data_IF_454803669419
#
_entry.id   IF_454803669419
#
_cell.length_a   1.000
_cell.length_b   1.000
_cell.length_c   1.000
_cell.angle_alpha   90.00
_cell.angle_beta   90.00
_cell.angle_gamma   90.00
#
_symmetry.space_group_name_H-M   'P 1'
#
loop_
_entity.id
_entity.type
_entity.pdbx_description
1 polymer ?
#
# COMPACT_ATOMS: atom_id res chain seq x y z
N UNK A 1 -11.17 -19.90 5.14
CA UNK A 1 -11.88 -18.53 5.15
C UNK A 1 -13.81 -19.03 4.46
N UNK A 2 -14.54 -18.50 4.91
CA UNK A 2 -15.79 -18.38 4.70
C UNK A 2 -16.49 -17.18 4.48
N UNK A 3 -16.87 -16.66 2.91
CA UNK A 3 -17.32 -15.48 2.95
C UNK A 3 -18.92 -15.30 3.51
N UNK A 4 -18.55 -13.49 4.17
CA UNK A 4 -19.83 -13.38 4.49
C UNK A 4 -20.72 -12.78 3.84
N UNK A 5 -20.49 -11.35 3.20
CA UNK A 5 -21.21 -10.24 2.23
C UNK A 5 -20.13 -9.76 1.44
N UNK A 6 -20.52 -8.89 0.38
CA UNK A 6 -19.81 -8.17 -0.81
C UNK A 6 -20.07 -6.69 -0.15
N UNK A 7 -19.46 -5.81 -0.35
CA UNK A 7 -19.74 -4.50 -0.52
C UNK A 7 -19.90 -3.96 -2.36
N UNK A 8 -21.08 -3.75 -2.74
CA UNK A 8 -21.53 -3.19 -3.78
C UNK A 8 -22.28 -2.99 -3.90
N UNK A 9 -22.43 -1.79 -5.08
CA UNK A 9 -23.52 -0.47 -6.34
C UNK A 9 -23.32 -0.88 -7.20
N UNK A 10 -24.70 0.01 -7.81
CA UNK A 10 -24.35 0.32 -9.20
C UNK A 10 -23.61 1.56 -9.63
N UNK A 11 -22.89 2.55 -8.54
CA UNK A 11 -22.19 3.42 -8.67
C UNK A 11 -20.35 2.63 -8.92
N UNK A 12 -20.08 1.31 -8.13
CA UNK A 12 -18.75 1.40 -8.18
C UNK A 12 -18.59 0.11 -9.45
N UNK A 13 -19.68 -0.10 -10.50
CA UNK A 13 -19.97 -1.01 -11.16
C UNK A 13 -18.69 -0.79 -12.72
N UNK A 14 -17.88 -1.71 -12.92
CA UNK A 14 -16.73 -1.08 -13.77
C UNK A 14 -15.56 -0.10 -13.64
N UNK A 15 -15.66 0.27 -11.84
CA UNK A 15 -14.73 0.92 -11.12
C UNK A 15 -13.53 -0.55 -10.96
N UNK A 16 -12.23 -0.08 -10.09
CA UNK A 16 -10.96 -0.57 -10.04
C UNK A 16 -11.24 -0.53 -8.26
N UNK A 17 -11.40 -1.13 -7.30
CA UNK A 17 -10.75 -1.05 -6.03
C UNK A 17 -9.15 -0.96 -5.82
N UNK A 18 -8.85 0.37 -5.75
CA UNK A 18 -6.87 0.72 -5.87
C UNK A 18 -6.87 0.70 -4.44
N UNK A 19 -7.31 1.29 -3.30
CA UNK A 19 -6.91 1.13 -1.98
C UNK A 19 -8.18 1.20 -1.00
N UNK A 20 -7.79 0.96 0.23
CA UNK A 20 -9.04 0.36 1.24
C UNK A 20 -8.25 0.78 2.39
N UNK A 21 -8.87 1.26 3.44
CA UNK A 21 -8.54 1.19 4.89
C UNK A 21 -9.40 1.45 6.00
N UNK A 22 -9.34 0.79 7.15
CA UNK A 22 -10.40 0.55 8.36
C UNK A 22 -10.33 1.77 9.15
N UNK A 23 -11.08 2.50 9.64
CA UNK A 23 -10.68 3.48 10.43
C UNK A 23 -11.12 2.70 11.78
N UNK A 24 -9.65 3.38 12.44
CA UNK A 24 -8.89 3.05 14.06
C UNK A 24 -10.49 3.18 15.24
N UNK A 25 -11.06 3.86 15.10
CA UNK A 25 -11.78 4.24 15.85
C UNK A 25 -13.30 3.98 15.67
N UNK A 26 -13.45 3.31 14.83
CA UNK A 26 -14.70 2.67 14.32
C UNK A 26 -14.20 1.56 13.08
N UNK A 27 -14.01 0.97 13.96
CA UNK A 27 -13.83 -0.39 13.10
C UNK A 27 -14.72 -1.13 12.37
N UNK A 28 -16.00 -0.69 12.09
CA UNK A 28 -17.08 -0.88 11.03
C UNK A 28 -17.00 0.17 9.61
N UNK A 29 -16.07 1.46 10.05
CA UNK A 29 -16.18 2.55 8.99
C UNK A 29 -14.93 1.79 8.31
N UNK A 30 -15.51 1.42 7.16
CA UNK A 30 -14.62 1.08 5.66
C UNK A 30 -14.12 2.09 4.75
N UNK A 31 -13.09 3.11 4.16
CA UNK A 31 -13.35 3.66 2.72
C UNK A 31 -12.47 2.97 1.95
N UNK A 32 -13.03 3.11 0.80
CA UNK A 32 -12.82 2.15 -0.09
C UNK A 32 -12.03 3.57 -1.28
N UNK A 33 -11.50 3.82 -2.40
CA UNK A 33 -11.09 4.12 -3.19
C UNK A 33 -11.13 3.71 -4.85
N UNK A 34 -12.00 4.27 -5.12
CA UNK A 34 -11.83 3.47 -6.85
C UNK A 34 -11.51 4.46 -7.75
N UNK A 35 -10.66 3.95 -8.56
CA UNK A 35 -10.02 4.08 -9.69
C UNK A 35 -9.51 3.71 -10.56
N UNK A 36 -9.85 4.20 -12.28
CA UNK A 36 -9.59 3.57 -13.38
C UNK A 36 -8.17 4.00 -13.77
N UNK A 37 -7.29 3.39 -14.36
CA UNK A 37 -5.98 3.74 -15.05
C UNK A 37 -5.41 2.53 -15.39
N UNK A 38 -5.58 3.04 -16.98
CA UNK A 38 -5.07 2.32 -17.98
C UNK A 38 -4.06 3.17 -18.88
N UNK A 39 -2.96 2.81 -19.05
CA UNK A 39 -1.47 2.92 -19.24
C UNK A 39 -1.36 3.51 -20.61
N UNK A 40 -2.55 2.38 -21.46
CA UNK A 40 -2.86 2.50 -22.42
C UNK A 40 -3.65 3.92 -23.19
N UNK A 41 -4.26 4.32 -22.59
CA UNK A 41 -4.76 5.55 -22.07
C UNK A 41 -4.23 6.89 -22.62
N UNK A 42 -4.34 7.47 -23.42
CA UNK A 42 -3.25 9.07 -23.89
C UNK A 42 -4.54 10.25 -23.76
N UNK A 43 -5.51 9.96 -23.31
CA UNK A 43 -6.32 10.95 -23.18
C UNK A 43 -7.06 10.30 -21.43
N UNK A 44 -6.79 11.22 -20.75
CA UNK A 44 -7.72 11.46 -19.53
C UNK A 44 -9.13 11.75 -19.10
N UNK A 45 -9.27 12.05 -20.17
CA UNK A 45 -10.72 12.67 -20.18
C UNK A 45 -12.02 11.01 -20.95
N UNK A 46 -11.83 10.56 -20.78
CA UNK A 46 -12.00 8.97 -21.09
C UNK A 46 -12.15 8.14 -20.00
N UNK A 47 -11.14 8.61 -18.79
CA UNK A 47 -11.43 7.59 -17.57
C UNK A 47 -12.00 8.63 -16.55
N UNK A 48 -13.21 7.58 -16.04
CA UNK A 48 -13.92 7.57 -14.64
C UNK A 48 -13.33 8.60 -13.62
N UNK A 49 -13.84 9.96 -13.34
CA UNK A 49 -13.27 10.42 -12.30
C UNK A 49 -13.03 9.40 -11.17
N UNK A 50 -12.23 9.63 -10.00
CA UNK A 50 -11.80 8.95 -8.96
C UNK A 50 -13.57 8.71 -8.03
N UNK A 51 -13.69 8.37 -7.47
CA UNK A 51 -14.65 8.04 -6.70
C UNK A 51 -14.21 7.45 -5.15
N UNK A 52 -14.62 7.97 -4.04
CA UNK A 52 -14.53 7.66 -2.04
C UNK A 52 -15.27 7.06 -1.70
N UNK A 53 -15.66 6.41 -1.65
CA UNK A 53 -17.17 5.37 -1.18
C UNK A 53 -16.34 4.99 0.58
N UNK A 54 -17.42 5.15 1.70
CA UNK A 54 -17.28 5.02 3.14
C UNK A 54 -18.77 3.91 3.37
N UNK A 55 -17.91 2.73 3.27
CA UNK A 55 -18.84 1.47 3.80
C UNK A 55 -18.87 1.27 4.99
N UNK A 56 -19.99 0.77 5.84
CA UNK A 56 -20.25 0.48 6.91
C UNK A 56 -21.20 -1.18 6.85
N UNK A 57 -21.07 -1.68 7.85
CA UNK A 57 -22.11 -2.67 7.98
C UNK A 57 -23.16 -2.85 8.03
N UNK A 58 -23.65 -1.93 8.71
CA UNK A 58 -24.83 -1.20 9.00
C UNK A 58 -25.67 -1.25 7.42
N UNK A 59 -25.24 -1.01 5.99
CA UNK A 59 -25.52 -1.09 4.70
C UNK A 59 -24.68 -1.45 3.82
N UNK A 60 -24.76 -2.93 3.42
CA UNK A 60 -23.70 -3.57 2.94
C UNK A 60 -23.67 -2.86 1.19
N UNK A 61 -25.11 -2.58 0.89
CA UNK A 61 -25.62 -2.41 -0.62
C UNK A 61 -25.53 -1.53 -1.24
N UNK A 62 -25.48 -0.19 -0.33
CA UNK A 62 -24.58 1.60 -0.24
C UNK A 62 -24.12 1.99 1.01
N UNK A 63 -23.32 2.61 -0.17
CA UNK A 63 -21.99 3.56 0.85
C UNK A 63 -23.10 4.59 1.71
N UNK A 64 -22.34 4.53 2.51
CA UNK A 64 -22.86 6.19 3.99
C UNK A 64 -22.10 7.41 3.18
N UNK A 65 -21.68 7.90 2.36
CA UNK A 65 -20.96 8.81 2.08
C UNK A 65 -20.21 8.43 1.18
N UNK A 66 -20.26 9.34 -0.08
CA UNK A 66 -19.60 9.31 -1.45
C UNK A 66 -18.99 10.68 -1.91
N UNK A 67 -17.84 10.66 -2.12
CA UNK A 67 -17.21 12.21 -2.22
C UNK A 67 -16.79 11.59 -4.25
N UNK A 68 -16.50 12.42 -4.65
CA UNK A 68 -16.50 12.56 -6.06
C UNK A 68 -14.70 13.31 -6.28
N UNK A 69 -13.91 12.59 -6.33
CA UNK A 69 -12.81 13.26 -7.13
C UNK A 69 -12.65 13.33 -8.55
N UNK A 70 -11.83 14.42 -8.59
CA UNK A 70 -11.69 14.88 -10.06
C UNK A 70 -10.50 13.62 -10.62
N UNK A 71 -9.83 13.44 -10.28
CA UNK A 71 -8.54 11.96 -11.06
C UNK A 71 -8.85 11.07 -10.25
N UNK A 72 -8.25 9.53 -11.01
CA UNK A 72 -8.37 8.53 -10.51
C UNK A 72 -7.49 8.19 -8.81
N UNK A 73 -8.41 7.84 -7.56
CA UNK A 73 -7.58 7.86 -6.84
C UNK A 73 -7.16 6.79 -6.77
N UNK A 74 -5.53 6.64 -5.97
CA UNK A 74 -4.37 5.37 -6.02
C UNK A 74 -4.30 4.67 -4.49
N UNK A 75 -4.35 5.96 -3.72
CA UNK A 75 -3.77 5.35 -2.39
C UNK A 75 -5.01 6.47 -1.10
N UNK A 76 -5.18 5.90 0.37
CA UNK A 76 -5.62 6.71 0.70
C UNK A 76 -5.65 5.91 2.07
N UNK A 77 -5.87 6.50 3.15
CA UNK A 77 -5.44 6.15 4.77
C UNK A 77 -6.30 7.32 5.37
N UNK A 78 -6.83 6.59 6.42
CA UNK A 78 -7.48 7.55 7.68
C UNK A 78 -6.09 7.76 8.80
N UNK A 79 -6.19 9.21 9.40
CA UNK A 79 -5.40 9.65 10.16
C UNK A 79 -5.79 8.52 11.73
N UNK A 80 -4.49 8.53 12.06
CA UNK A 80 -4.77 7.94 13.34
C UNK A 80 -4.85 8.46 14.42
N UNK A 81 -4.69 9.73 14.57
CA UNK A 81 -5.05 10.72 15.73
C UNK A 81 -6.19 11.63 15.31
N UNK A 82 -6.69 12.02 14.68
CA UNK A 82 -7.69 12.36 13.88
C UNK A 82 -8.46 11.28 12.85
N UNK A 83 -9.30 10.32 13.40
CA UNK A 83 -10.27 9.38 12.57
C UNK A 83 -10.96 10.01 11.77
N UNK A 84 -11.62 11.24 11.83
CA UNK A 84 -12.34 11.83 11.10
C UNK A 84 -12.00 12.32 9.90
N UNK A 85 -10.44 12.31 9.70
CA UNK A 85 -9.81 12.85 8.07
C UNK A 85 -9.01 11.90 7.50
N UNK A 86 -9.07 11.73 6.69
CA UNK A 86 -8.76 10.81 5.52
C UNK A 86 -8.12 11.90 4.19
N UNK A 87 -6.66 11.23 4.36
CA UNK A 87 -5.97 11.69 3.18
C UNK A 87 -6.43 10.24 2.11
N UNK A 88 -6.07 11.12 1.03
CA UNK A 88 -6.46 10.16 -0.54
C UNK A 88 -5.17 11.18 -1.57
N UNK A 89 -4.38 10.22 -2.19
CA UNK A 89 -3.75 10.59 -3.08
C UNK A 89 -4.11 10.27 -4.61
N UNK A 90 -3.89 10.83 -5.99
CA UNK A 90 -4.54 10.51 -6.86
C UNK A 90 -3.59 10.19 -8.05
N UNK A 91 -3.83 9.94 -9.33
CA UNK A 91 -3.08 9.56 -10.69
C UNK A 91 -2.00 11.11 -11.54
N UNK A 92 -2.86 12.15 -10.45
CA UNK A 92 -2.13 13.45 -11.04
C UNK A 92 -1.40 13.95 -10.14
N UNK A 93 -0.97 13.15 -9.20
CA UNK A 93 0.01 13.62 -8.35
C UNK A 93 -0.63 14.42 -7.41
N UNK A 94 -1.28 14.47 -7.07
CA UNK A 94 -2.25 15.75 -6.04
C UNK A 94 -2.73 14.81 -4.72
N UNK A 95 -2.55 15.48 -3.71
CA UNK A 95 -3.31 15.45 -2.29
C UNK A 95 -3.84 16.44 -1.78
N UNK A 96 -5.03 15.38 -1.46
CA UNK A 96 -6.49 15.68 -0.65
C UNK A 96 -6.24 15.03 0.73
N UNK A 97 -7.14 15.83 1.76
CA UNK A 97 -7.53 15.57 2.60
C UNK A 97 -8.84 15.90 2.97
N UNK A 98 -9.81 14.90 3.16
CA UNK A 98 -11.31 14.87 3.41
C UNK A 98 -11.68 14.75 5.05
N UNK A 99 -12.40 15.75 5.05
CA UNK A 99 -13.66 15.86 6.47
C UNK A 99 -14.69 14.79 6.24
N UNK A 100 -14.71 13.64 6.63
CA UNK A 100 -15.80 12.70 7.41
C UNK A 100 -17.39 13.17 8.17
N UNK A 101 -16.95 13.61 9.17
CA UNK A 101 -17.82 14.41 9.89
C UNK A 101 -19.04 15.31 9.36
N UNK A 102 -18.59 15.88 8.28
CA UNK A 102 -19.31 17.33 7.66
C UNK A 102 -19.93 16.58 6.44
N UNK A 103 -21.50 17.28 5.90
CA UNK A 103 -21.80 16.67 4.84
C UNK A 103 -20.82 17.42 3.86
N UNK A 104 -20.01 18.35 3.71
CA UNK A 104 -19.11 18.87 2.68
C UNK A 104 -18.37 17.89 1.89
N UNK A 105 -18.41 17.93 1.02
CA UNK A 105 -17.65 16.70 -0.44
C UNK A 105 -15.86 17.66 -0.56
N UNK A 106 -16.34 18.85 -0.28
CA UNK A 106 -14.98 19.54 -0.73
C UNK A 106 -13.71 19.45 0.29
N UNK A 107 -12.61 19.01 -0.36
CA UNK A 107 -11.48 18.74 0.66
C UNK A 107 -10.99 19.96 1.38
N UNK A 108 -10.29 19.24 3.02
CA UNK A 108 -9.97 20.67 4.24
C UNK A 108 -8.41 21.00 3.47
N UNK A 109 -7.89 20.08 2.89
CA UNK A 109 -6.72 20.76 1.83
C UNK A 109 -6.43 19.90 0.82
N UNK A 110 -5.88 20.57 0.17
CA UNK A 110 -5.90 20.24 -1.24
C UNK A 110 -3.98 20.53 -2.03
N UNK A 111 -3.32 19.78 -2.20
CA UNK A 111 -2.09 20.23 -2.86
C UNK A 111 -1.37 20.65 -4.47
N UNK A 112 -3.21 20.45 -4.88
CA UNK A 112 -3.70 20.99 -6.48
C UNK A 112 -2.82 22.68 -6.94
N UNK A 113 -3.19 23.42 -5.54
CA UNK A 113 -2.76 24.91 -6.26
C UNK A 113 -1.16 25.17 -5.47
N UNK A 114 -1.03 24.25 -4.86
CA UNK A 114 0.55 24.61 -4.43
C UNK A 114 1.62 24.68 -5.27
N UNK A 115 2.36 25.23 -5.38
CA UNK A 115 3.65 25.29 -6.88
C UNK A 115 4.87 24.11 -6.43
N UNK A 116 4.33 23.43 -5.28
CA UNK A 116 5.19 22.20 -4.90
C UNK A 116 4.49 20.84 -4.67
N UNK A 117 4.16 20.05 -6.13
CA UNK A 117 3.55 18.89 -5.73
C UNK A 117 3.84 17.90 -6.56
N UNK A 118 3.75 16.51 -6.28
CA UNK A 118 4.55 15.50 -6.99
C UNK A 118 3.86 15.77 -8.71
N UNK A 119 4.83 15.36 -9.79
CA UNK A 119 4.53 15.42 -11.10
C UNK A 119 3.84 14.07 -11.80
N UNK A 120 3.67 13.06 -10.76
CA UNK A 120 3.51 11.84 -11.30
C UNK A 120 2.69 11.30 -10.40
N UNK A 121 2.12 9.83 -10.16
CA UNK A 121 1.22 8.88 -9.35
C UNK A 121 1.53 9.18 -8.59
N UNK A 122 0.45 9.32 -7.46
CA UNK A 122 0.81 9.30 -5.65
C UNK A 122 0.76 7.66 -5.25
N UNK A 123 1.73 6.88 -5.47
CA UNK A 123 1.51 5.27 -5.26
C UNK A 123 1.16 4.69 -3.91
N UNK A 124 1.42 5.14 -2.76
CA UNK A 124 1.07 4.96 -1.49
C UNK A 124 1.40 6.06 -0.96
N UNK A 125 0.37 6.21 0.96
CA UNK A 125 0.83 7.17 1.69
C UNK A 125 0.10 7.03 2.71
N UNK A 126 1.18 7.56 4.37
CA UNK A 126 1.13 7.20 5.75
C UNK A 126 1.05 8.07 6.32
N UNK A 127 0.08 7.77 7.13
CA UNK A 127 0.01 8.83 8.38
C UNK A 127 1.15 8.45 9.90
N UNK A 128 2.14 9.22 10.25
CA UNK A 128 3.22 9.18 10.67
C UNK A 128 3.01 10.39 12.01
N UNK A 129 3.03 9.31 12.99
CA UNK A 129 3.03 10.92 14.67
C UNK A 129 4.78 10.94 14.54
N UNK A 130 4.92 12.07 14.93
CA UNK A 130 6.12 12.69 15.65
C UNK A 130 5.94 13.27 16.89
N UNK A 131 7.04 12.63 17.64
CA UNK A 131 7.08 13.23 19.03
C UNK A 131 6.62 14.64 19.28
N UNK A 132 7.45 15.70 18.34
CA UNK A 132 7.67 17.16 18.68
C UNK A 132 6.83 18.02 17.47
N UNK A 133 6.25 17.21 16.48
CA UNK A 133 5.29 17.62 15.15
C UNK A 133 4.11 17.06 15.15
N UNK A 134 3.55 16.26 15.94
CA UNK A 134 2.71 15.75 15.72
C UNK A 134 2.22 15.06 14.62
N UNK A 135 0.88 14.58 13.80
CA UNK A 135 0.95 13.75 13.29
C UNK A 135 1.34 14.40 11.73
N UNK A 136 1.92 13.75 10.71
CA UNK A 136 2.40 14.27 9.54
C UNK A 136 1.77 13.47 8.69
N UNK A 137 1.58 13.60 7.42
CA UNK A 137 1.33 12.62 6.43
C UNK A 137 2.67 12.50 5.37
N UNK A 138 2.85 11.35 4.83
CA UNK A 138 4.13 11.16 4.05
C UNK A 138 4.01 10.17 2.51
N UNK A 139 4.26 10.99 1.47
CA UNK A 139 3.76 10.44 0.41
C UNK A 139 5.07 10.06 -0.64
N UNK A 140 4.94 9.03 -1.14
CA UNK A 140 5.46 8.66 -2.18
C UNK A 140 4.90 8.20 -3.98
N UNK A 141 5.25 8.82 -4.67
CA UNK A 141 5.43 8.99 -6.42
C UNK A 141 6.20 8.26 -6.97
N UNK A 142 5.58 8.49 -8.42
CA UNK A 142 6.32 7.29 -9.27
C UNK A 142 7.27 8.68 -9.64
N UNK A 143 7.13 10.30 -9.52
CA UNK A 143 8.64 11.03 -9.64
C UNK A 143 10.36 10.53 -8.82
N UNK A 144 9.63 9.71 -8.02
CA UNK A 144 10.89 9.29 -6.93
C UNK A 144 10.83 10.18 -5.85
N UNK A 145 9.99 10.99 -5.48
CA UNK A 145 10.11 12.10 -4.46
C UNK A 145 9.37 11.51 -3.21
N UNK A 146 9.75 11.70 -2.05
CA UNK A 146 9.04 11.27 -0.90
C UNK A 146 8.94 12.76 -0.17
N UNK A 147 7.86 12.97 0.12
CA UNK A 147 7.16 14.52 0.77
C UNK A 147 6.39 14.38 1.96
N UNK A 148 6.78 14.87 2.98
CA UNK A 148 5.74 15.11 4.40
C UNK A 148 5.58 16.24 4.57
N UNK A 149 4.11 16.51 4.76
CA UNK A 149 2.80 17.05 4.71
C UNK A 149 2.57 17.42 6.06
N UNK A 150 2.45 19.03 6.40
CA UNK A 150 2.20 19.03 7.80
C UNK A 150 0.90 19.89 7.21
N UNK A 151 -0.14 19.55 8.34
CA UNK A 151 -1.29 20.87 8.25
C UNK A 151 -1.45 21.54 9.68
N UNK A 152 -0.28 22.04 9.74
CA UNK A 152 -0.17 22.90 11.19
C UNK A 152 -0.84 24.57 10.83
N UNK A 153 -0.51 24.88 9.23
CA UNK A 153 -0.92 26.19 8.69
C UNK A 153 -1.56 26.13 7.59
N UNK A 154 -2.18 24.66 6.98
CA UNK A 154 -2.30 25.01 5.57
C UNK A 154 -1.89 23.52 5.43
N UNK A 155 -1.33 23.11 4.26
CA UNK A 155 -0.93 21.99 3.70
C UNK A 155 0.77 22.59 3.51
N UNK A 156 1.64 22.51 4.34
CA UNK A 156 3.11 22.86 4.06
C UNK A 156 3.83 21.23 4.18
N UNK A 157 4.74 21.44 2.96
CA UNK A 157 5.38 20.21 2.32
C UNK A 157 6.72 20.33 2.85
N UNK A 158 7.71 19.26 2.79
CA UNK A 158 8.96 19.31 3.26
C UNK A 158 9.72 17.61 2.63
N UNK A 159 10.55 17.98 1.21
CA UNK A 159 11.19 17.22 0.75
C UNK A 159 12.11 15.98 1.64
N UNK A 160 11.41 15.00 1.64
CA UNK A 160 12.09 13.99 2.40
C UNK A 160 13.54 13.36 1.60
N UNK A 161 13.54 13.24 0.33
CA UNK A 161 14.23 11.98 0.03
C UNK A 161 14.05 12.00 -1.76
N UNK A 162 14.85 12.11 -2.60
CA UNK A 162 14.92 11.76 -4.00
C UNK A 162 15.53 10.76 -4.08
N UNK A 163 14.64 9.31 -4.73
CA UNK A 163 14.96 7.99 -4.71
C UNK A 163 15.93 8.17 -5.88
N UNK A 164 17.07 7.34 -5.81
CA UNK A 164 18.09 7.53 -7.31
C UNK A 164 18.41 6.17 -7.30
N UNK A 165 18.96 5.90 -8.85
CA UNK A 165 19.18 4.12 -9.35
C UNK A 165 20.21 3.94 -8.71
N UNK A 166 20.43 3.13 -8.27
CA UNK A 166 22.01 2.82 -7.90
C UNK A 166 22.44 1.53 -8.82
N UNK A 167 23.15 2.10 -10.23
CA UNK A 167 23.93 1.65 -10.66
C UNK A 167 24.66 0.20 -9.90
N UNK A 168 24.37 -0.60 -10.10
CA UNK A 168 25.48 -2.30 -9.90
C UNK A 168 26.07 -2.21 -11.15
N UNK A 169 27.62 -2.41 -11.15
CA UNK A 169 28.62 -2.75 -12.13
C UNK A 169 28.61 -3.81 -12.04
N UNK A 170 27.62 -5.02 -11.32
CA UNK A 170 28.04 -6.55 -11.94
C UNK A 170 26.15 -7.03 -12.51
N UNK A 171 25.46 -6.03 -12.60
CA UNK A 171 23.94 -5.87 -12.95
C UNK A 171 24.42 -5.53 -14.62
N UNK A 172 24.25 -6.35 -15.83
CA UNK A 172 24.21 -5.81 -17.23
C UNK A 172 22.43 -5.36 -16.89
N UNK A 173 22.63 -4.05 -17.06
CA UNK A 173 21.34 -3.34 -17.33
C UNK A 173 20.33 -4.25 -18.53
N UNK A 174 19.02 -4.84 -18.08
CA UNK A 174 18.05 -5.21 -18.91
C UNK A 174 17.42 -4.41 -20.11
N UNK A 175 17.81 -3.19 -19.10
CA UNK A 175 16.99 -2.04 -20.01
C UNK A 175 18.07 -0.61 -20.24
N UNK A 176 19.09 -1.36 -21.01
CA UNK A 176 20.42 -1.00 -21.99
C UNK A 176 19.99 -0.37 -23.04
N UNK A 177 18.71 0.55 -23.11
CA UNK A 177 18.22 0.62 -24.44
C UNK A 177 18.67 2.60 -24.30
N UNK A 178 19.18 3.37 -23.59
CA UNK A 178 19.59 4.16 -23.20
C UNK A 178 21.47 4.54 -23.14
N UNK A 179 22.08 4.59 -23.98
CA UNK A 179 23.60 4.68 -24.20
C UNK A 179 23.83 6.13 -23.52
N UNK A 180 24.00 6.37 -22.15
CA UNK A 180 24.61 7.33 -21.29
C UNK A 180 25.47 7.45 -22.01
N UNK A 181 26.16 8.65 -23.02
CA UNK A 181 26.79 9.35 -23.21
C UNK A 181 27.58 10.30 -22.37
N UNK A 182 28.85 9.39 -21.82
CA UNK A 182 29.44 9.85 -20.65
C UNK A 182 29.98 11.22 -21.35
N UNK A 183 29.15 12.05 -20.97
CA UNK A 183 29.81 13.88 -21.17
C UNK A 183 30.02 14.21 -20.08
N UNK A 184 31.39 14.34 -20.32
CA UNK A 184 32.48 15.06 -18.87
C UNK A 184 31.34 15.52 -17.66
N UNK A 185 32.22 15.09 -16.46
CA UNK A 185 32.36 15.58 -15.72
C UNK A 185 30.91 16.27 -13.80
N UNK A 186 29.88 15.20 -14.74
CA UNK A 186 29.16 15.50 -13.45
C UNK A 186 28.14 13.74 -13.65
N UNK A 187 28.29 13.21 -12.20
CA UNK A 187 27.31 12.29 -12.18
C UNK A 187 25.89 12.57 -12.51
N UNK A 188 25.50 12.31 -13.31
CA UNK A 188 24.36 12.38 -13.51
C UNK A 188 23.20 10.81 -12.79
N UNK A 189 22.73 11.45 -11.64
CA UNK A 189 21.78 10.45 -10.93
C UNK A 189 20.09 10.56 -11.87
N UNK A 190 20.16 8.88 -12.03
CA UNK A 190 18.64 9.30 -13.13
C UNK A 190 17.37 8.45 -11.77
N UNK A 191 16.59 9.41 -11.48
CA UNK A 191 15.60 8.84 -10.74
C UNK A 191 14.54 7.22 -10.53
N UNK A 192 14.49 7.42 -9.72
CA UNK A 192 13.67 6.50 -10.00
C UNK A 192 12.57 6.06 -9.25
N UNK A 193 11.25 5.36 -9.77
CA UNK A 193 10.14 5.45 -9.37
C UNK A 193 9.54 5.10 -7.60
N UNK A 194 9.14 5.63 -7.11
CA UNK A 194 8.80 5.17 -5.52
C UNK A 194 7.09 4.31 -5.34
N UNK A 195 7.02 3.45 -5.41
CA UNK A 195 5.59 2.36 -5.56
C UNK A 195 4.91 2.10 -3.94
N UNK A 196 5.88 2.12 -2.66
CA UNK A 196 5.16 1.96 -1.61
C UNK A 196 5.91 1.87 -0.80
N UNK A 197 5.82 2.40 0.35
CA UNK A 197 6.65 3.41 1.76
C UNK A 197 5.88 2.25 3.11
N UNK A 198 6.41 2.42 4.12
CA UNK A 198 5.98 1.61 5.31
C UNK A 198 7.39 2.11 6.46
N UNK A 199 6.63 2.36 7.59
CA UNK A 199 7.21 2.82 8.97
C UNK A 199 7.32 1.62 10.25
N UNK A 200 8.25 1.47 10.76
CA UNK A 200 8.42 0.47 11.92
C UNK A 200 7.53 0.80 12.51
N UNK A 201 6.67 0.35 13.44
CA UNK A 201 5.73 1.48 14.29
C UNK A 201 5.94 1.02 15.42
N UNK A 202 7.13 0.87 15.93
CA UNK A 202 7.47 0.64 17.43
C UNK A 202 9.25 1.41 17.69
N UNK A 203 9.40 2.19 16.72
CA UNK A 203 10.33 2.94 16.72
C UNK A 203 9.87 4.48 17.46
N UNK A 204 10.01 4.60 18.84
CA UNK A 204 9.46 5.85 19.43
C UNK A 204 9.71 7.22 18.89
N UNK A 205 10.88 7.46 17.63
CA UNK A 205 11.31 8.32 17.02
C UNK A 205 10.54 8.33 15.55
N UNK A 206 10.12 7.63 15.01
CA UNK A 206 9.62 6.68 13.73
C UNK A 206 10.95 7.34 12.42
N UNK A 207 12.36 7.24 12.58
CA UNK A 207 13.16 8.15 12.32
C UNK A 207 13.54 7.62 11.05
N UNK A 208 13.38 6.07 10.77
CA UNK A 208 13.35 5.36 9.24
C UNK A 208 12.12 4.53 8.78
N UNK A 209 12.53 4.52 8.04
CA UNK A 209 11.72 4.11 6.89
C UNK A 209 11.77 3.14 5.54
N UNK A 210 10.92 2.23 5.03
CA UNK A 210 11.60 1.31 3.78
C UNK A 210 10.99 2.33 2.42
N UNK A 211 11.32 2.00 1.88
CA UNK A 211 10.43 2.82 0.11
C UNK A 211 11.00 1.93 -0.85
N UNK A 212 9.91 1.80 -1.45
CA UNK A 212 10.11 0.31 -2.59
C UNK A 212 10.20 0.61 -3.82
N UNK A 213 10.86 0.62 -4.59
CA UNK A 213 10.87 0.91 -6.12
C UNK A 213 10.59 0.18 -7.35
N UNK A 214 10.31 0.84 -8.87
CA UNK A 214 10.32 0.11 -9.64
C UNK A 214 11.34 -0.57 -10.06
N UNK A 215 12.75 -0.24 -9.63
CA UNK A 215 14.20 -0.98 -9.89
C UNK A 215 14.39 -1.92 -8.92
N UNK A 216 13.03 -3.00 -8.44
CA UNK A 216 13.31 -4.41 -7.49
C UNK A 216 14.16 -3.89 -6.63
N UNK A 217 14.30 -2.96 -6.04
CA UNK A 217 15.19 -2.79 -4.99
C UNK A 217 14.17 -2.08 -3.76
N UNK A 218 14.85 -2.25 -2.50
CA UNK A 218 14.37 -1.63 -1.19
C UNK A 218 15.20 -0.66 -0.50
N UNK A 219 15.26 0.48 -0.24
CA UNK A 219 16.13 1.46 0.42
C UNK A 219 15.32 1.87 1.31
N UNK A 220 16.61 1.73 2.76
CA UNK A 220 15.74 2.01 4.07
C UNK A 220 16.68 3.10 4.26
N UNK A 221 15.54 4.10 4.38
CA UNK A 221 15.94 5.59 4.39
C UNK A 221 15.37 6.44 6.05
N UNK A 222 15.74 7.68 6.30
CA UNK A 222 16.03 8.23 7.60
C UNK A 222 15.01 9.55 7.03
N UNK A 223 14.12 9.88 8.32
CA UNK A 223 13.58 10.89 7.91
C UNK A 223 14.68 12.51 8.22
N UNK A 224 15.72 12.45 8.55
CA UNK A 224 16.49 13.11 9.27
C UNK A 224 17.65 13.42 8.35
N UNK A 225 17.96 12.51 7.57
CA UNK A 225 19.51 12.40 6.24
C UNK A 225 18.37 11.95 5.09
N UNK A 226 18.74 12.92 3.76
CA UNK A 226 18.05 12.82 2.53
C UNK A 226 19.19 12.80 1.45
N UNK A 227 20.28 12.51 1.93
CA UNK A 227 21.45 12.63 0.70
C UNK A 227 21.89 10.94 0.47
N UNK A 228 21.68 9.93 0.76
CA UNK A 228 22.01 8.69 1.15
C UNK A 228 21.53 7.64 1.97
N UNK A 229 20.79 6.48 1.70
CA UNK A 229 20.28 5.25 1.79
C UNK A 229 20.86 5.44 3.13
N UNK A 230 20.40 4.31 3.77
CA UNK A 230 20.96 3.65 5.05
C UNK A 230 21.43 2.87 4.81
N UNK A 231 20.57 1.67 4.02
CA UNK A 231 20.81 0.32 3.13
C UNK A 231 19.90 0.10 2.18
N UNK A 232 20.18 -0.84 0.85
CA UNK A 232 19.62 -1.17 0.50
C UNK A 232 19.79 -2.46 -0.03
N UNK A 233 18.47 -3.01 -0.14
CA UNK A 233 17.99 -4.52 -0.62
C UNK A 233 17.26 -4.95 -1.10
N UNK A 234 18.42 -5.92 -2.10
CA UNK A 234 18.21 -6.06 -3.37
C UNK A 234 17.90 -7.86 -3.64
N UNK A 235 17.18 -8.16 -4.53
CA UNK A 235 16.46 -10.24 -4.66
C UNK A 235 15.42 -10.34 -5.62
N UNK A 236 14.56 -8.97 -5.35
CA UNK A 236 13.32 -9.16 -6.68
C UNK A 236 14.11 -8.97 -7.71
N UNK A 237 13.23 -9.51 -9.13
CA UNK A 237 13.36 -9.42 -10.40
C UNK A 237 12.50 -8.43 -10.84
N UNK A 238 11.60 -8.05 -10.73
CA UNK A 238 10.68 -7.26 -10.78
C UNK A 238 10.00 -5.82 -10.04
N UNK A 239 9.58 -4.98 -10.46
CA UNK A 239 8.50 -3.63 -9.55
C UNK A 239 8.13 -4.54 -8.17
N UNK A 240 8.26 -3.31 -7.02
CA UNK A 240 7.79 -4.06 -5.99
C UNK A 240 6.44 -3.32 -5.79
N UNK A 241 5.44 -3.85 -5.52
CA UNK A 241 4.16 -3.05 -5.74
C UNK A 241 4.03 -2.92 -4.18
N UNK A 242 4.50 -3.59 -3.07
CA UNK A 242 4.31 -2.89 -1.64
C UNK A 242 5.06 -3.60 -0.18
N UNK A 243 5.54 -2.72 0.21
CA UNK A 243 6.27 -2.89 1.24
C UNK A 243 5.68 -2.71 2.65
N UNK A 244 5.18 -4.04 3.80
CA UNK A 244 4.81 -3.99 4.89
C UNK A 244 5.68 -4.44 5.88
N UNK A 245 5.96 -3.20 7.21
CA UNK A 245 6.51 -3.85 8.12
C UNK A 245 5.77 -4.72 8.96
N UNK A 246 6.33 -5.68 10.26
CA UNK A 246 5.82 -6.44 11.05
C UNK A 246 5.13 -5.30 12.32
N UNK A 247 4.07 -5.31 12.55
CA UNK A 247 3.17 -4.43 13.55
C UNK A 247 3.82 -4.44 14.95
N UNK A 248 4.87 -5.96 15.13
CA UNK A 248 4.80 -6.54 16.44
C UNK A 248 6.23 -6.73 16.70
N UNK A 249 7.23 -6.07 16.38
CA UNK A 249 8.38 -5.70 16.02
C UNK A 249 9.04 -5.32 17.55
N UNK A 250 9.91 -5.74 18.23
CA UNK A 250 10.42 -5.18 19.28
C UNK A 250 11.68 -4.40 19.14
N UNK A 251 12.01 -3.37 20.44
CA UNK A 251 12.56 -2.24 20.45
C UNK A 251 13.78 -3.39 20.12
N UNK A 252 14.57 -3.98 21.05
CA UNK A 252 16.03 -5.17 20.65
C UNK A 252 16.25 -5.91 19.74
N UNK A 253 14.80 -5.94 18.48
CA UNK A 253 14.81 -6.65 17.89
C UNK A 253 15.25 -6.10 15.91
N UNK A 254 15.64 -6.45 15.47
CA UNK A 254 15.67 -5.71 14.19
C UNK A 254 14.08 -5.72 13.15
N UNK A 255 13.56 -4.58 12.66
CA UNK A 255 12.37 -4.89 11.83
C UNK A 255 12.26 -5.83 10.61
N UNK A 256 11.13 -6.67 10.96
CA UNK A 256 11.07 -7.87 10.09
C UNK A 256 10.36 -6.49 8.98
N UNK A 257 10.15 -7.03 7.79
CA UNK A 257 9.02 -6.53 6.95
C UNK A 257 9.07 -7.67 5.32
N UNK A 258 7.74 -7.45 4.70
CA UNK A 258 7.52 -7.75 3.87
C UNK A 258 7.47 -7.28 2.36
N UNK A 259 7.85 -8.08 1.36
CA UNK A 259 7.41 -7.19 -0.08
C UNK A 259 6.38 -8.30 -0.94
N UNK A 260 5.88 -7.34 -1.78
CA UNK A 260 5.31 -8.51 -3.15
C UNK A 260 5.84 -7.61 -4.25
N UNK A 261 6.09 -8.60 -5.60
CA UNK A 261 6.47 -7.61 -6.75
C UNK A 261 5.47 -8.49 -7.64
N UNK A 262 5.77 -7.59 -9.15
CA UNK A 262 5.29 -8.28 -9.60
C UNK A 262 6.12 -9.70 -10.61
N UNK A 263 7.56 -10.12 -9.35
CA UNK A 263 8.10 -11.19 -10.09
C UNK A 263 7.23 -12.68 -9.42
N UNK A 264 5.94 -12.69 -9.07
CA UNK A 264 5.33 -13.29 -8.21
C UNK A 264 6.03 -13.84 -7.19
N UNK A 265 6.60 -13.51 -6.39
CA UNK A 265 7.47 -13.74 -5.40
C UNK A 265 6.44 -12.85 -3.75
N UNK A 266 6.14 -13.29 -2.84
CA UNK A 266 6.61 -12.61 -1.66
C UNK A 266 7.62 -13.09 -0.68
N UNK A 267 8.13 -11.98 -0.01
CA UNK A 267 10.33 -11.69 0.21
C UNK A 267 9.38 -11.37 2.11
N UNK A 268 10.17 -12.07 2.99
CA UNK A 268 10.61 -11.87 4.12
C UNK A 268 11.75 -11.23 4.13
N UNK A 269 11.93 -10.12 4.91
CA UNK A 269 13.29 -9.36 5.05
C UNK A 269 13.12 -9.15 6.57
N UNK A 270 14.84 -9.02 6.90
CA UNK A 270 15.23 -8.78 8.20
C UNK A 270 16.31 -7.50 8.12
N UNK A 271 15.92 -6.52 8.77
CA UNK A 271 16.68 -5.29 8.59
C UNK A 271 17.94 -4.83 8.52
N UNK A 272 18.38 -6.38 9.68
CA UNK A 272 19.69 -6.33 9.51
C UNK A 272 20.55 -7.07 8.29
N UNK A 273 20.13 -7.74 7.31
CA UNK A 273 20.76 -8.54 5.89
C UNK A 273 20.29 -8.22 5.09
N UNK A 274 21.12 -7.74 3.93
CA UNK A 274 20.62 -7.24 2.46
C UNK A 274 19.81 -8.41 1.68
N UNK A 275 19.91 -9.82 2.11
CA UNK A 275 19.16 -11.02 1.40
C UNK A 275 18.08 -11.13 2.04
N UNK A 276 16.89 -11.45 1.80
CA UNK A 276 15.61 -12.09 1.84
C UNK A 276 16.22 -13.08 2.24
N UNK A 277 15.14 -13.73 4.00
CA UNK A 277 15.24 -14.56 4.67
C UNK A 277 14.68 -15.77 4.30
N UNK A 278 13.78 -15.22 3.95
CA UNK A 278 12.11 -16.23 3.31
C UNK A 278 11.92 -15.64 2.08
N UNK A 279 11.83 -16.51 0.88
CA UNK A 279 11.10 -16.45 -0.56
C UNK A 279 9.69 -17.46 -0.52
N UNK A 280 8.76 -17.08 -0.17
CA UNK A 280 7.30 -17.49 -0.55
C UNK A 280 7.00 -17.59 -1.86
N UNK A 281 7.52 -18.90 -2.55
CA UNK A 281 6.99 -18.35 -4.09
C UNK A 281 5.36 -19.05 -3.99
N UNK A 282 4.81 -18.75 -5.00
CA UNK A 282 3.50 -19.44 -4.97
C UNK A 282 3.82 -20.76 -6.29
N UNK A 283 2.61 -21.44 -5.76
CA UNK A 283 2.83 -23.00 -6.70
C UNK A 283 2.91 -22.73 -8.14
N UNK A 284 3.91 -23.70 -8.47
CA UNK A 284 4.43 -23.82 -9.74
C UNK A 284 3.28 -23.08 -11.18
N UNK A 285 1.93 -23.72 -10.87
CA UNK A 285 0.98 -23.92 -11.98
C UNK A 285 0.51 -22.19 -12.19
N UNK A 286 0.50 -21.58 -11.30
CA UNK A 286 -0.11 -19.92 -10.96
C UNK A 286 0.48 -19.01 -11.12
N UNK A 287 1.77 -18.98 -12.30
CA UNK A 287 2.85 -17.31 -12.52
C UNK A 287 1.71 -16.01 -12.48
N UNK A 288 1.24 -15.48 -11.47
CA UNK A 288 0.75 -14.72 -11.38
C UNK A 288 1.42 -13.05 -10.37
N UNK A 289 1.28 -12.14 -10.50
CA UNK A 289 1.63 -11.00 -10.09
C UNK A 289 1.00 -10.55 -9.01
N UNK A 290 1.33 -10.36 -7.64
CA UNK A 290 1.11 -10.41 -6.05
C UNK A 290 0.75 -9.00 -6.40
N UNK A 291 -0.34 -8.62 -5.95
CA UNK A 291 -1.39 -6.77 -6.14
C UNK A 291 -0.62 -6.64 -4.79
N UNK A 292 -0.90 -7.34 -3.24
CA UNK A 292 -1.07 -6.22 -2.24
C UNK A 292 -0.94 -7.76 -1.04
N UNK A 293 -0.01 -7.24 -0.04
CA UNK A 293 -0.06 -8.06 1.23
C UNK A 293 -0.15 -7.04 2.44
N UNK A 294 -0.73 -8.01 3.39
CA UNK A 294 -1.25 -6.97 4.81
C UNK A 294 -0.67 -7.88 5.92
N UNK A 295 -0.24 -7.22 6.87
CA UNK A 295 0.00 -8.50 8.24
C UNK A 295 -1.18 -8.69 9.36
N UNK A 296 -1.27 -9.78 9.40
CA UNK A 296 -2.31 -9.68 10.66
C UNK A 296 -2.00 -9.04 11.79
N UNK A 297 -3.04 -8.05 12.20
CA UNK A 297 -2.97 -7.70 13.62
C UNK A 297 -2.60 -7.74 14.81
N UNK A 298 -3.01 -8.92 14.78
CA UNK A 298 -3.32 -10.44 16.08
C UNK A 298 -2.35 -11.07 16.56
N UNK A 299 -1.63 -11.13 15.46
CA UNK A 299 -0.12 -12.42 14.85
C UNK A 299 0.51 -12.00 14.25
N UNK A 300 2.03 -12.27 15.21
CA UNK A 300 3.13 -11.97 14.15
C UNK A 300 3.95 -12.80 12.95
N UNK A 301 3.35 -13.78 13.17
CA UNK A 301 3.59 -14.53 12.10
C UNK A 301 2.53 -14.95 10.67
N UNK A 302 1.61 -14.24 10.93
CA UNK A 302 0.56 -14.62 9.47
C UNK A 302 0.34 -12.97 9.23
N UNK A 303 0.18 -13.33 7.69
CA UNK A 303 -0.23 -12.76 6.43
C UNK A 303 -1.06 -13.29 5.85
N UNK A 304 -1.49 -12.40 5.05
CA UNK A 304 -1.90 -12.47 4.00
C UNK A 304 -1.40 -11.45 2.82
N UNK A 305 -1.94 -12.80 1.39
CA UNK A 305 -1.69 -11.98 -0.02
C UNK A 305 -2.39 -12.23 -1.40
N UNK A 306 -2.77 -11.11 -2.05
CA UNK A 306 -3.42 -11.36 -3.00
C UNK A 306 -3.08 -11.10 -4.33
N UNK A 307 -3.70 -12.43 -5.09
CA UNK A 307 -2.77 -11.70 -6.90
C UNK A 307 -4.20 -11.76 -7.62
N UNK A 308 -3.11 -11.39 -9.16
CA UNK A 308 -3.88 -11.15 -10.09
C UNK A 308 -5.30 -12.11 -10.99
N UNK A 309 -4.80 -13.25 -10.37
CA UNK A 309 -5.89 -14.46 -10.56
C UNK A 309 -6.97 -14.65 -9.69
N UNK A 310 -7.26 -13.43 -8.73
CA UNK A 310 -8.25 -13.82 -7.76
C UNK A 310 -7.72 -14.38 -6.29
N UNK A 311 -6.74 -15.19 -6.32
CA UNK A 311 -6.54 -15.87 -5.07
C UNK A 311 -6.19 -15.16 -4.10
N UNK A 312 -6.80 -15.50 -2.78
CA UNK A 312 -6.54 -14.84 -1.34
C UNK A 312 -5.79 -15.88 -0.47
N UNK A 313 -4.61 -15.39 -0.39
CA UNK A 313 -3.64 -16.64 0.16
C UNK A 313 -3.55 -16.24 1.85
N UNK A 314 -3.38 -17.01 2.72
CA UNK A 314 -3.12 -17.04 3.97
C UNK A 314 -2.14 -17.69 4.32
N UNK A 315 -0.78 -16.77 5.21
CA UNK A 315 0.49 -17.49 5.06
C UNK A 315 0.72 -17.73 6.68
N UNK A 316 0.89 -18.55 7.24
CA UNK A 316 1.31 -18.75 8.86
C UNK A 316 2.95 -19.40 9.16
N UNK A 317 3.93 -18.38 9.01
CA UNK A 317 5.54 -18.24 9.09
C UNK A 317 5.99 -19.82 9.94
N UNK A 318 5.18 -19.79 11.62
CA UNK A 318 5.20 -20.33 12.33
C UNK A 318 4.55 -22.28 12.21
N UNK A 319 3.66 -22.12 10.87
CA UNK A 319 3.35 -23.65 10.32
C UNK A 319 4.00 -24.06 9.44
N UNK A 320 4.09 -22.98 8.32
CA UNK A 320 4.77 -22.90 6.97
C UNK A 320 5.31 -22.19 6.43
N UNK A 321 6.31 -22.42 6.15
CA UNK A 321 6.91 -21.56 5.16
C UNK A 321 7.52 -22.00 3.62
N UNK A 322 6.79 -22.74 3.04
CA UNK A 322 7.43 -22.97 2.20
C UNK A 322 5.54 -23.08 1.00
N UNK A 323 4.15 -22.90 1.70
CA UNK A 323 3.27 -23.22 1.12
C UNK A 323 2.07 -22.37 1.99
N UNK A 324 1.23 -21.56 1.21
CA UNK A 324 0.53 -21.09 2.00
C UNK A 324 -0.43 -21.94 2.91
N UNK A 325 -1.18 -21.74 3.89
CA UNK A 325 -1.89 -22.63 4.93
C UNK A 325 -3.10 -22.69 4.42
N UNK A 326 -3.92 -21.55 3.48
CA UNK A 326 -4.76 -21.52 2.61
C UNK A 326 -4.80 -20.71 1.48
N UNK A 327 -5.33 -21.44 0.56
CA UNK A 327 -5.86 -20.28 -0.54
C UNK A 327 -6.92 -20.22 -0.65
N UNK A 328 -7.99 -19.30 -1.12
CA UNK A 328 -9.38 -19.12 -1.85
C UNK A 328 -9.79 -18.46 -2.75
N UNK A 329 -10.25 -18.69 -3.46
CA UNK A 329 -11.30 -18.33 -4.91
C UNK A 329 -12.47 -17.69 -4.47
N UNK A 330 -13.21 -16.74 -4.75
CA UNK A 330 -13.96 -16.63 -5.28
C UNK A 330 -14.89 -17.60 -5.85
N UNK A 331 -16.54 -17.89 -5.56
CA UNK A 331 -16.72 -18.84 -6.43
C UNK A 331 -18.24 -18.50 -6.48
N UNK A 332 -18.95 -18.53 -8.02
CA UNK A 332 -20.30 -18.37 -8.49
C UNK A 332 -20.79 -18.89 -8.13
N UNK A 333 -22.40 -18.73 -8.29
CA UNK A 333 -23.73 -19.69 -8.02
C UNK A 333 -23.74 -21.03 -8.49
N UNK A 334 -22.95 -21.20 -9.21
CA UNK A 334 -22.96 -22.57 -9.52
C UNK A 334 -21.57 -23.22 -9.06
N UNK A 335 -20.79 -22.43 -8.42
CA UNK A 335 -19.88 -23.23 -7.33
C UNK A 335 -18.31 -23.25 -8.09
N UNK A 336 -18.47 -22.48 -9.49
CA UNK A 336 -17.54 -22.17 -10.12
C UNK A 336 -15.98 -21.49 -9.89
N UNK A 337 -15.20 -21.16 -9.63
CA UNK A 337 -13.96 -20.73 -9.26
C UNK A 337 -14.34 -19.33 -10.37
N UNK A 338 -14.26 -17.96 -9.48
CA UNK A 338 -14.06 -16.89 -10.14
C UNK A 338 -13.09 -16.06 -9.85
N UNK A 339 -11.83 -16.18 -11.75
CA UNK A 339 -10.91 -15.56 -11.58
C UNK A 339 -10.62 -14.12 -11.78
N UNK A 340 -11.12 -13.41 -10.75
CA UNK A 340 -11.44 -11.77 -11.11
C UNK A 340 -10.09 -11.18 -10.25
N UNK A 341 -9.58 -10.25 -10.68
CA UNK A 341 -7.92 -9.84 -10.29
C UNK A 341 -8.63 -9.33 -9.04
N UNK A 342 -7.95 -9.47 -7.86
CA UNK A 342 -8.01 -8.65 -6.34
C UNK A 342 -7.04 -7.93 -6.15
N UNK A 343 -7.08 -6.68 -5.66
CA UNK A 343 -6.20 -5.84 -5.81
C UNK A 343 -5.53 -5.21 -4.71
N UNK A 344 -6.62 -5.26 -3.78
CA UNK A 344 -6.17 -4.69 -2.14
C UNK A 344 -6.49 -5.42 -1.05
N UNK A 345 -5.84 -5.99 0.02
CA UNK A 345 -6.11 -7.16 1.09
C UNK A 345 -5.91 -6.24 2.43
N UNK A 346 -7.28 -6.27 3.41
CA UNK A 346 -6.52 -4.97 4.66
C UNK A 346 -7.55 -6.42 5.87
N UNK A 347 -6.58 -6.28 6.92
CA UNK A 347 -7.39 -7.25 8.08
C UNK A 347 -8.13 -6.21 9.39
N UNK A 348 -9.01 -7.01 9.60
CA UNK A 348 -9.66 -5.90 11.17
C UNK A 348 -8.78 -6.08 12.00
N UNK A 349 -8.82 -5.23 13.07
CA UNK A 349 -8.35 -5.49 14.13
C UNK A 349 -9.21 -6.11 15.29
N UNK A 350 -10.64 -5.51 15.05
CA UNK A 350 -11.07 -6.11 16.04
C UNK A 350 -11.91 -7.34 16.04
N UNK A 351 -12.42 -7.51 14.90
CA UNK A 351 -12.87 -8.80 14.53
C UNK A 351 -12.07 -10.03 13.35
N UNK A 352 -12.00 -11.25 13.82
CA UNK A 352 -11.51 -12.14 12.75
C UNK A 352 -11.81 -12.17 11.34
N UNK A 353 -11.88 -11.12 10.45
CA UNK A 353 -12.61 -10.69 9.24
C UNK A 353 -11.21 -9.98 8.12
N UNK A 354 -11.76 -10.51 7.25
CA UNK A 354 -10.12 -10.20 6.23
C UNK A 354 -11.29 -9.47 4.74
N UNK A 355 -10.63 -8.35 4.72
CA UNK A 355 -11.40 -7.73 3.08
C UNK A 355 -10.85 -8.14 2.06
N UNK A 356 -11.24 -8.10 0.73
CA UNK A 356 -9.90 -8.06 0.09
C UNK A 356 -11.30 -7.55 -1.33
N UNK A 357 -10.53 -6.10 -1.99
CA UNK A 357 -11.02 -5.48 -2.93
C UNK A 357 -10.43 -6.07 -4.57
N UNK A 358 -11.36 -6.06 -5.32
CA UNK A 358 -11.77 -6.57 -7.00
C UNK A 358 -11.28 -5.56 -7.46
N UNK A 359 -10.86 -5.72 -8.82
CA UNK A 359 -11.10 -4.95 -10.32
C UNK A 359 -12.54 -4.51 -10.29
N UNK A 360 -13.88 -5.52 -10.59
CA UNK A 360 -14.22 -5.28 -10.93
C UNK A 360 -15.15 -4.24 -10.14
N UNK A 361 -14.39 -3.29 -8.85
CA UNK A 361 -15.20 -2.42 -7.63
C UNK A 361 -16.15 -3.10 -6.79
N UNK A 362 -16.09 -4.27 -6.58
CA UNK A 362 -16.52 -5.52 -5.41
C UNK A 362 -15.43 -5.02 -4.24
N UNK A 363 -16.15 -4.81 -3.28
CA UNK A 363 -15.28 -5.40 -2.16
C UNK A 363 -15.88 -6.80 -0.97
N UNK A 364 -15.07 -7.70 -1.28
CA UNK A 364 -15.47 -9.46 -0.48
C UNK A 364 -14.88 -9.02 0.85
N UNK A 365 -15.57 -9.82 1.85
CA UNK A 365 -15.55 -9.53 3.64
C UNK A 365 -15.60 -11.27 3.78
N UNK A 366 -14.66 -11.71 4.19
CA UNK A 366 -14.41 -12.64 4.66
C UNK A 366 -13.92 -13.14 6.07
N UNK A 367 -15.02 -14.14 6.33
CA UNK A 367 -14.62 -14.57 8.02
C UNK A 367 -12.94 -15.79 8.20
N UNK A 368 -12.34 -15.22 8.75
CA UNK A 368 -10.93 -15.87 8.76
C UNK A 368 -11.40 -17.11 10.08
N UNK A 369 -11.26 -18.28 9.55
CA UNK A 369 -11.52 -19.26 11.04
C UNK A 369 -9.96 -19.80 11.23
N UNK A 370 -9.76 -19.92 12.69
CA UNK A 370 -8.45 -20.48 13.16
C UNK A 370 -7.43 -19.35 13.70
N UNK A 371 -7.86 -18.11 12.71
CA UNK A 371 -6.98 -17.01 13.51
C UNK A 371 -8.06 -16.74 14.73
N UNK A 372 -7.91 -17.20 15.58
CA UNK A 372 -8.55 -16.66 16.94
C UNK A 372 -8.23 -15.18 17.36
N UNK A 373 -8.41 -14.74 18.25
CA UNK A 373 -7.89 -13.33 18.85
C UNK A 373 -7.42 -13.78 20.09
N UNK A 374 -5.95 -13.87 19.70
CA UNK A 374 -5.21 -13.83 20.96
C UNK A 374 -4.81 -12.68 21.61
N UNK A 375 -5.63 -12.51 22.34
CA UNK A 375 -5.13 -11.08 23.23
C UNK A 375 -3.82 -11.34 23.38
N UNK A 376 -3.09 -10.40 22.56
CA UNK A 376 -1.58 -10.71 23.05
C UNK A 376 -1.42 -9.90 24.79
N UNK A 377 -1.40 -10.41 25.76
CA UNK A 377 -1.10 -10.36 26.97
C UNK A 377 0.60 -9.53 26.16
N UNK A 378 0.80 -8.59 27.12
CA UNK A 378 1.75 -7.21 26.88
C UNK A 378 3.17 -8.37 28.01
N UNK A 379 3.03 -9.19 27.71
CA UNK A 379 4.32 -10.67 28.28
C UNK A 379 4.32 -11.45 27.55
N UNK A 380 5.15 -11.42 26.20
CA UNK A 380 5.85 -12.33 26.13
C UNK A 380 7.09 -12.07 25.28
#
# INVERSE_FOLDING_TARGET
MKPLFVFECDLVEGRQVRCMDINQANPDLVVVGYGEFDINCTDDSKLKPGLLCFWTLKNPNFPEKIINHEASITCCQFSKKAPHLVAVGDSSGNIAIYNIRGNDTKPVAESKDLDFKHTDIVWDIQWVQRENKGESLISISGDGKIIEWSLRKGLEYTELMQLKRETNPNQKDVYAGAEIEKKSGGMTFINTGGLSIDFPQNSEQNITYFAATEDCTIHMCSMSYSEQYLETYSGHTGPIYRVRCNPFWHKDDCPIFLTCSYDWTVRVWSAKEPNPKLTCHQIETLKQQVNDIYWSPNTSSVFASVANDGRIEIWDLKKDNLAPVKTYFDKDSDGKEINTAKTVVRFSRNSPVLLAGSENGKVGVYRTLGLEHVQVSERD
#
